data_IF_395668464008
#
_entry.id   IF_395668464008
#
_cell.length_a   1.000
_cell.length_b   1.000
_cell.length_c   1.000
_cell.angle_alpha   90.00
_cell.angle_beta   90.00
_cell.angle_gamma   90.00
#
_symmetry.space_group_name_H-M   'P 1'
#
loop_
_entity.id
_entity.type
_entity.pdbx_description
1 polymer ?
#
# COMPACT_ATOMS: atom_id res chain seq x y z
N UNK A 1 -8.25 -15.80 -49.43
CA UNK A 1 -8.42 -14.54 -48.58
C UNK A 1 -8.25 -14.76 -47.11
N UNK A 2 -7.38 -14.04 -46.75
CA UNK A 2 -6.67 -14.32 -45.66
C UNK A 2 -7.34 -13.87 -44.67
N UNK A 3 -8.12 -14.78 -43.47
CA UNK A 3 -8.40 -14.21 -42.84
C UNK A 3 -7.27 -13.45 -41.52
N UNK A 4 -7.83 -12.49 -41.08
CA UNK A 4 -7.10 -11.35 -40.34
C UNK A 4 -7.10 -11.74 -38.60
N UNK A 5 -6.62 -12.48 -38.37
CA UNK A 5 -6.59 -13.05 -36.72
C UNK A 5 -6.53 -12.00 -36.00
N UNK A 6 -7.50 -11.59 -35.59
CA UNK A 6 -7.70 -10.45 -34.49
C UNK A 6 -6.46 -10.73 -33.30
N UNK A 7 -5.89 -10.28 -32.71
CA UNK A 7 -4.50 -10.28 -31.93
C UNK A 7 -5.42 -10.21 -30.62
N UNK A 8 -5.18 -11.29 -29.48
CA UNK A 8 -5.74 -11.59 -28.65
C UNK A 8 -4.41 -10.66 -27.57
N UNK A 9 -4.98 -9.75 -27.68
CA UNK A 9 -3.45 -9.44 -26.21
C UNK A 9 -3.76 -9.95 -25.07
N UNK A 10 -3.02 -11.60 -24.69
CA UNK A 10 -3.22 -12.06 -23.84
C UNK A 10 -2.79 -11.80 -22.60
N UNK A 11 -2.10 -10.28 -22.14
CA UNK A 11 -1.48 -10.11 -20.86
C UNK A 11 -3.07 -9.71 -20.69
N UNK A 12 -4.39 -8.91 -21.20
CA UNK A 12 -5.40 -8.20 -20.59
C UNK A 12 -6.27 -9.14 -20.26
N UNK A 13 -6.47 -10.56 -21.03
CA UNK A 13 -6.99 -11.55 -20.18
C UNK A 13 -6.43 -12.33 -19.28
N UNK A 14 -5.46 -12.60 -19.07
CA UNK A 14 -4.40 -13.08 -17.75
C UNK A 14 -5.08 -12.26 -16.81
N UNK A 15 -4.85 -10.35 -16.87
CA UNK A 15 -4.94 -9.46 -15.30
C UNK A 15 -6.24 -9.67 -15.02
N UNK A 16 -7.12 -10.10 -15.80
CA UNK A 16 -8.87 -9.69 -15.49
C UNK A 16 -8.89 -11.04 -14.63
N UNK A 17 -8.35 -12.15 -15.13
CA UNK A 17 -8.69 -13.64 -14.34
C UNK A 17 -7.79 -13.95 -13.19
N UNK A 18 -6.50 -13.32 -13.20
CA UNK A 18 -6.12 -13.32 -11.81
C UNK A 18 -6.29 -12.08 -10.94
N UNK A 19 -6.96 -11.01 -11.51
CA UNK A 19 -7.07 -10.20 -10.01
C UNK A 19 -8.36 -10.47 -9.55
N UNK A 20 -9.27 -11.82 -10.21
CA UNK A 20 -10.51 -12.30 -9.29
C UNK A 20 -9.77 -13.37 -8.75
N UNK A 21 -9.37 -14.43 -9.13
CA UNK A 21 -8.43 -15.19 -8.06
C UNK A 21 -7.89 -14.65 -6.95
N UNK A 22 -7.00 -13.61 -7.33
CA UNK A 22 -5.99 -12.69 -5.99
C UNK A 22 -7.68 -12.39 -5.09
N UNK A 23 -7.64 -11.82 -5.53
CA UNK A 23 -9.03 -10.54 -4.85
C UNK A 23 -9.96 -11.50 -3.83
N UNK A 24 -10.61 -12.34 -4.74
CA UNK A 24 -11.51 -13.92 -4.05
C UNK A 24 -10.80 -14.50 -2.98
N UNK A 25 -9.31 -15.23 -3.27
CA UNK A 25 -8.73 -15.13 -2.50
C UNK A 25 -8.30 -14.51 -0.88
N UNK A 26 -7.84 -13.66 -1.29
CA UNK A 26 -8.03 -12.38 -0.12
C UNK A 26 -9.65 -11.83 0.77
N UNK A 27 -10.14 -11.69 -0.41
CA UNK A 27 -11.87 -12.08 0.19
C UNK A 27 -12.14 -12.91 1.39
N UNK A 28 -12.16 -14.23 0.95
CA UNK A 28 -12.47 -15.41 1.66
C UNK A 28 -11.41 -15.38 3.39
N UNK A 29 -9.79 -15.12 3.05
CA UNK A 29 -9.05 -14.80 4.16
C UNK A 29 -9.19 -13.93 5.41
N UNK A 30 -10.44 -12.97 4.87
CA UNK A 30 -10.25 -11.60 5.29
C UNK A 30 -11.78 -12.09 6.09
N UNK A 31 -12.53 -12.59 5.40
CA UNK A 31 -13.72 -13.66 6.37
C UNK A 31 -13.67 -14.84 6.97
N UNK A 32 -12.60 -15.55 7.76
CA UNK A 32 -11.95 -16.14 8.53
C UNK A 32 -12.43 -17.51 7.09
N UNK A 33 -12.69 -17.30 6.01
CA UNK A 33 -12.74 -18.34 4.76
C UNK A 33 -11.12 -18.97 4.20
N UNK A 34 -11.28 -19.87 3.70
CA UNK A 34 -9.79 -20.61 3.22
C UNK A 34 -9.12 -19.86 1.86
N UNK A 35 -8.34 -19.37 1.54
CA UNK A 35 -7.88 -18.31 0.57
C UNK A 35 -8.36 -19.26 -0.66
N UNK A 36 -7.43 -21.06 -1.03
CA UNK A 36 -7.98 -21.34 -2.34
C UNK A 36 -9.64 -21.41 -2.58
N UNK A 37 -10.08 -21.68 -1.73
CA UNK A 37 -11.41 -21.39 -2.04
C UNK A 37 -12.09 -19.85 -2.31
N UNK A 38 -11.32 -19.08 -1.77
CA UNK A 38 -11.68 -17.85 -2.54
C UNK A 38 -11.20 -17.62 -3.70
N UNK A 39 -10.44 -17.75 -3.86
CA UNK A 39 -9.19 -17.81 -4.98
C UNK A 39 -9.89 -18.58 -5.88
N UNK A 40 -10.44 -19.59 -6.16
CA UNK A 40 -11.74 -20.58 -6.89
C UNK A 40 -12.73 -19.37 -7.21
N UNK A 41 -13.06 -18.83 -6.62
CA UNK A 41 -14.64 -18.05 -6.41
C UNK A 41 -14.26 -16.75 -7.20
N UNK A 42 -13.09 -16.24 -6.66
CA UNK A 42 -12.58 -15.08 -7.77
C UNK A 42 -12.51 -15.16 -9.13
N UNK A 43 -11.71 -16.90 -9.74
CA UNK A 43 -11.64 -16.81 -10.88
C UNK A 43 -12.57 -16.91 -11.50
N UNK A 44 -13.91 -17.68 -11.06
CA UNK A 44 -15.09 -18.04 -11.76
C UNK A 44 -15.91 -16.39 -12.03
N UNK A 45 -16.09 -15.45 -11.04
CA UNK A 45 -16.19 -14.35 -11.19
C UNK A 45 -15.68 -13.15 -12.02
N UNK A 46 -14.01 -13.37 -12.26
CA UNK A 46 -13.52 -12.80 -13.13
C UNK A 46 -13.71 -13.59 -14.86
N UNK A 47 -13.74 -14.64 -14.52
CA UNK A 47 -14.46 -15.13 -16.23
C UNK A 47 -15.45 -14.82 -16.60
N UNK A 48 -16.49 -15.02 -15.57
CA UNK A 48 -17.61 -14.37 -16.28
C UNK A 48 -17.46 -13.12 -16.40
N UNK A 49 -16.99 -12.33 -15.58
CA UNK A 49 -17.27 -10.62 -15.72
C UNK A 49 -15.98 -10.50 -17.11
N UNK A 50 -15.36 -11.14 -17.49
CA UNK A 50 -14.41 -10.68 -18.74
C UNK A 50 -15.13 -11.47 -20.14
N UNK A 51 -15.54 -12.19 -20.12
CA UNK A 51 -16.27 -12.69 -20.99
C UNK A 51 -17.47 -11.64 -21.79
N UNK A 52 -18.45 -11.18 -20.35
CA UNK A 52 -19.31 -10.40 -20.42
C UNK A 52 -19.05 -9.12 -20.85
N UNK A 53 -17.71 -8.85 -20.79
CA UNK A 53 -17.23 -7.40 -20.57
C UNK A 53 -16.58 -6.88 -22.13
N UNK A 54 -16.56 -8.33 -22.96
CA UNK A 54 -15.75 -8.58 -24.20
C UNK A 54 -16.63 -7.50 -25.45
N UNK A 55 -17.54 -7.22 -24.86
CA UNK A 55 -18.62 -6.27 -25.54
C UNK A 55 -18.86 -4.83 -25.86
N UNK A 56 -17.96 -4.17 -25.16
CA UNK A 56 -18.19 -2.84 -24.90
C UNK A 56 -16.50 -2.14 -25.75
N UNK A 57 -16.48 -0.68 -25.84
CA UNK A 57 -15.49 -0.09 -26.16
C UNK A 57 -14.86 0.49 -25.25
N UNK A 58 -13.39 0.15 -25.34
CA UNK A 58 -12.50 0.66 -24.18
C UNK A 58 -12.70 1.82 -23.59
N UNK A 59 -13.13 1.98 -22.11
CA UNK A 59 -12.91 3.26 -21.60
C UNK A 59 -11.69 4.31 -21.62
N UNK A 60 -11.54 5.48 -21.87
CA UNK A 60 -10.30 6.26 -22.22
C UNK A 60 -9.55 6.27 -20.25
N UNK A 61 -9.14 6.05 -19.74
CA UNK A 61 -8.30 6.00 -18.48
C UNK A 61 -7.94 7.60 -18.31
N UNK A 62 -9.16 8.19 -17.06
CA UNK A 62 -8.08 9.68 -16.91
C UNK A 62 -7.32 9.46 -15.80
N UNK A 63 -6.25 10.28 -16.15
CA UNK A 63 -5.01 10.61 -15.75
C UNK A 63 -4.84 11.12 -14.00
N UNK A 64 -6.10 10.72 -13.37
CA UNK A 64 -5.71 11.19 -11.64
C UNK A 64 -4.81 10.68 -11.03
N UNK A 65 -3.64 10.91 -10.14
CA UNK A 65 -2.94 11.02 -9.49
C UNK A 65 -3.45 10.02 -8.88
N UNK A 66 -2.82 8.41 -9.00
CA UNK A 66 -3.12 6.77 -8.31
C UNK A 66 -3.19 7.03 -7.13
N UNK A 67 -4.36 7.29 -6.04
CA UNK A 67 -4.56 6.63 -4.67
C UNK A 67 -4.97 5.69 -4.57
N UNK A 68 -4.34 4.82 -3.95
CA UNK A 68 -4.22 3.33 -3.97
C UNK A 68 -5.11 3.22 -2.20
N UNK A 69 -6.16 2.74 -1.86
CA UNK A 69 -6.96 2.87 -0.40
C UNK A 69 -6.87 1.79 0.08
N UNK A 70 -6.72 0.42 -0.36
CA UNK A 70 -7.39 -0.77 -0.34
C UNK A 70 -6.38 -1.59 -1.38
N UNK A 71 -6.71 -2.92 -0.51
CA UNK A 71 -5.58 -4.06 -0.60
C UNK A 71 -6.35 -4.76 -2.13
N UNK A 72 -7.63 -3.99 -2.74
CA UNK A 72 -7.88 -4.47 -3.97
C UNK A 72 -7.44 -3.69 -5.19
N UNK A 73 -7.69 -2.64 -4.50
CA UNK A 73 -6.55 -1.45 -5.72
C UNK A 73 -5.13 -1.36 -5.87
N UNK A 74 -4.62 -2.40 -4.81
CA UNK A 74 -2.96 -2.36 -4.99
C UNK A 74 -3.27 -3.63 -5.87
N UNK A 75 -3.40 -4.41 -5.77
CA UNK A 75 -3.55 -5.73 -6.65
C UNK A 75 -4.29 -5.00 -8.37
N UNK A 76 -5.16 -4.26 -8.38
CA UNK A 76 -5.63 -3.89 -9.55
C UNK A 76 -4.04 -3.19 -10.26
N UNK A 77 -3.66 -2.29 -9.45
CA UNK A 77 -2.54 -1.36 -9.97
C UNK A 77 -1.20 -2.57 -9.91
N UNK A 78 -1.06 -3.42 -9.72
CA UNK A 78 -0.18 -4.39 -9.69
C UNK A 78 -0.25 -5.51 -11.31
N UNK A 79 -1.41 -5.17 -12.06
CA UNK A 79 -1.93 -5.75 -12.71
C UNK A 79 -2.44 -5.00 -14.61
N UNK A 80 -2.72 -3.77 -13.62
CA UNK A 80 -3.06 -2.58 -14.92
C UNK A 80 -2.50 -0.99 -14.60
N UNK A 81 -1.39 -0.79 -13.32
CA UNK A 81 -0.82 -0.03 -13.38
C UNK A 81 0.51 0.70 -13.86
N UNK A 82 1.22 -0.55 -14.53
CA UNK A 82 2.17 -0.16 -15.64
C UNK A 82 3.50 -0.13 -14.32
N UNK A 83 3.41 -0.51 -13.36
CA UNK A 83 4.32 -0.49 -12.51
C UNK A 83 4.61 0.77 -11.80
N UNK A 84 3.51 2.29 -12.11
CA UNK A 84 3.42 3.31 -11.81
C UNK A 84 3.46 3.83 -10.10
N UNK A 85 4.63 4.73 -9.79
CA UNK A 85 4.34 5.02 -8.01
C UNK A 85 3.10 5.59 -7.56
N UNK A 86 2.54 5.36 -6.29
CA UNK A 86 1.24 5.41 -6.30
C UNK A 86 1.62 6.14 -4.24
N UNK A 87 0.71 6.94 -4.63
CA UNK A 87 -0.38 7.36 -3.09
C UNK A 87 -1.00 6.74 -2.27
N UNK A 88 -0.54 6.08 -1.08
CA UNK A 88 -1.45 5.42 0.05
C UNK A 88 -2.69 6.67 0.20
N UNK A 89 -3.63 5.87 0.33
CA UNK A 89 -4.65 6.66 1.16
C UNK A 89 -4.60 6.76 2.35
N UNK A 90 -6.46 7.04 2.64
CA UNK A 90 -6.85 7.47 4.08
C UNK A 90 -7.04 6.30 4.72
N UNK A 91 -7.59 5.24 4.34
CA UNK A 91 -7.42 3.93 5.45
C UNK A 91 -5.78 3.40 5.28
N UNK A 92 -5.01 3.52 4.39
CA UNK A 92 -3.90 2.91 4.80
C UNK A 92 -2.86 4.15 6.15
N UNK A 93 -3.48 5.48 5.51
CA UNK A 93 -2.15 5.95 6.57
C UNK A 93 -3.22 6.21 7.78
N UNK A 94 -4.27 6.07 8.27
CA UNK A 94 -5.07 5.84 9.44
C UNK A 94 -4.24 4.92 10.09
N UNK A 95 -3.91 3.78 9.61
CA UNK A 95 -3.41 2.39 9.94
C UNK A 95 -2.22 2.92 10.75
N UNK A 96 -1.23 3.33 10.04
CA UNK A 96 0.01 3.86 10.34
C UNK A 96 -0.15 4.51 11.91
N UNK A 97 -1.37 5.67 12.00
CA UNK A 97 -1.37 6.86 12.79
C UNK A 97 -2.31 5.50 14.06
N UNK A 98 -2.80 4.61 13.64
CA UNK A 98 -3.32 3.69 14.73
C UNK A 98 -2.51 2.46 15.60
N UNK A 99 -1.74 2.26 14.34
CA UNK A 99 -0.47 1.35 15.13
C UNK A 99 0.23 1.61 16.55
N UNK A 100 0.07 0.39 17.31
CA UNK A 100 0.02 0.50 18.83
C UNK A 100 2.10 0.97 18.77
N UNK A 101 2.42 0.67 18.19
CA UNK A 101 4.14 1.59 18.26
C UNK A 101 4.15 2.51 17.98
N UNK A 102 3.31 3.25 16.42
CA UNK A 102 3.42 4.65 16.51
C UNK A 102 2.94 5.50 17.56
N UNK A 103 2.21 4.81 17.82
CA UNK A 103 1.27 5.94 19.43
C UNK A 103 2.28 5.47 20.42
N UNK A 104 2.59 4.46 20.62
CA UNK A 104 3.81 4.80 22.05
C UNK A 104 5.32 5.54 21.54
N UNK A 105 5.57 5.94 20.46
CA UNK A 105 6.37 6.47 19.89
C UNK A 105 6.03 8.02 20.09
N UNK A 106 4.95 8.16 19.58
CA UNK A 106 4.30 9.77 19.77
C UNK A 106 4.20 10.03 21.15
N UNK A 107 3.54 9.12 21.92
CA UNK A 107 3.30 9.44 23.38
C UNK A 107 4.71 9.62 23.98
N UNK A 108 5.89 8.62 23.79
CA UNK A 108 7.25 9.23 24.21
C UNK A 108 7.66 10.41 23.57
N UNK A 109 7.55 10.93 22.59
CA UNK A 109 7.89 12.24 22.57
C UNK A 109 7.41 13.59 23.38
N UNK A 110 5.86 13.18 23.06
CA UNK A 110 5.01 14.29 23.87
C UNK A 110 5.52 14.05 25.18
N UNK A 111 5.59 13.09 26.15
CA UNK A 111 6.30 13.36 27.94
C UNK A 111 7.37 13.80 27.91
N UNK A 112 8.77 13.69 26.61
CA UNK A 112 9.97 13.86 26.92
C UNK A 112 10.47 12.79 27.49
N UNK A 113 10.17 11.73 27.40
CA UNK A 113 11.05 9.89 27.13
C UNK A 113 11.10 9.39 26.30
N UNK A 114 11.27 10.17 25.33
CA UNK A 114 12.01 9.74 24.25
C UNK A 114 13.55 9.25 23.77
N UNK A 115 13.97 8.70 23.86
CA UNK A 115 15.58 8.70 23.58
C UNK A 115 15.84 9.23 22.62
N UNK A 116 15.53 9.01 21.50
CA UNK A 116 16.15 9.50 20.49
C UNK A 116 15.48 10.84 19.89
N UNK A 117 15.75 11.69 19.30
CA UNK A 117 14.87 12.78 18.79
C UNK A 117 14.76 12.73 17.15
N UNK A 118 15.47 11.57 16.34
CA UNK A 118 15.83 11.30 14.78
C UNK A 118 15.95 9.63 15.33
N UNK A 119 15.26 8.89 14.34
CA UNK A 119 15.14 7.57 14.07
C UNK A 119 14.05 6.87 13.48
N UNK A 120 13.89 5.64 13.19
CA UNK A 120 13.59 4.80 12.39
C UNK A 120 12.53 3.52 13.51
N UNK A 121 11.62 3.35 12.69
CA UNK A 121 10.96 2.14 13.26
C UNK A 121 10.35 1.15 12.59
N UNK A 122 9.95 0.14 12.22
CA UNK A 122 9.32 -1.16 11.70
C UNK A 122 7.71 -1.25 12.29
N UNK A 123 6.84 -1.07 11.59
CA UNK A 123 5.53 -1.49 11.81
C UNK A 123 4.93 -2.63 11.10
N UNK A 124 4.39 -3.42 11.54
CA UNK A 124 3.72 -4.44 10.89
C UNK A 124 1.98 -4.15 10.97
N UNK A 125 1.69 -3.87 9.33
CA UNK A 125 0.06 -3.59 8.84
C UNK A 125 -0.56 -4.35 7.95
N UNK A 126 0.57 -6.24 8.17
CA UNK A 126 -0.06 -7.10 7.31
C UNK A 126 -1.78 -7.25 7.77
N UNK A 127 -2.21 -6.95 8.75
CA UNK A 127 -3.62 -7.48 9.06
C UNK A 127 -4.20 -6.29 8.86
N UNK A 128 -3.92 -4.97 8.92
CA UNK A 128 -4.88 -4.03 8.14
C UNK A 128 -5.11 -3.73 7.25
N UNK A 129 -3.57 -3.79 6.09
CA UNK A 129 -3.24 -3.34 4.83
C UNK A 129 -2.46 -4.28 4.34
N UNK A 130 -2.48 -5.36 3.80
CA UNK A 130 -1.60 -6.29 3.78
C UNK A 130 -0.80 -6.23 2.32
N UNK A 131 -1.43 -5.13 1.67
CA UNK A 131 -0.51 -5.16 0.30
C UNK A 131 0.89 -3.91 0.60
N UNK A 132 0.85 -3.01 1.56
CA UNK A 132 2.54 -2.59 2.43
C UNK A 132 2.89 -3.74 3.48
N UNK A 133 1.94 -4.62 3.96
CA UNK A 133 2.56 -5.45 5.21
C UNK A 133 3.55 -4.92 6.38
N UNK A 134 4.63 -5.38 6.10
CA UNK A 134 5.69 -4.72 7.43
C UNK A 134 6.32 -3.60 6.68
N UNK A 135 5.97 -2.22 6.62
CA UNK A 135 6.80 -1.19 6.61
C UNK A 135 7.61 -0.21 7.72
N UNK A 136 8.41 0.65 6.92
CA UNK A 136 9.14 1.60 8.20
C UNK A 136 8.42 3.18 8.14
N UNK A 137 8.99 3.56 9.28
CA UNK A 137 8.60 5.08 10.04
C UNK A 137 9.49 5.56 10.17
N UNK A 138 10.19 6.82 9.55
CA UNK A 138 10.99 7.63 10.30
C UNK A 138 10.17 8.83 10.51
N UNK A 139 11.08 9.63 11.62
CA UNK A 139 10.65 10.82 12.28
C UNK A 139 12.13 11.23 12.25
N UNK A 140 12.19 12.90 12.70
CA UNK A 140 12.88 13.66 13.06
C UNK A 140 12.26 14.68 13.87
N UNK A 141 12.93 15.00 14.92
CA UNK A 141 12.00 16.11 15.90
C UNK A 141 13.05 17.49 16.10
N UNK A 142 12.48 18.64 16.01
CA UNK A 142 13.08 19.50 15.79
C UNK A 142 12.49 20.79 16.78
N UNK A 143 13.01 21.22 17.97
CA UNK A 143 12.62 21.90 19.22
C UNK A 143 12.77 23.37 19.30
N UNK A 144 12.42 24.15 19.72
CA UNK A 144 12.36 25.73 20.12
C UNK A 144 12.38 25.83 21.32
N UNK A 145 12.41 26.96 22.27
CA UNK A 145 12.18 27.11 24.26
C UNK A 145 10.64 26.70 24.42
N UNK A 146 9.61 26.58 23.67
CA UNK A 146 8.10 26.48 23.57
C UNK A 146 7.40 25.07 23.32
N UNK A 147 8.15 25.05 21.84
CA UNK A 147 7.40 23.88 21.08
C UNK A 147 8.17 23.32 20.47
N UNK A 148 8.31 21.79 19.94
CA UNK A 148 8.74 20.61 19.40
C UNK A 148 8.00 20.42 18.15
N UNK A 149 8.28 20.53 17.03
CA UNK A 149 7.57 19.76 15.83
C UNK A 149 8.24 18.43 15.43
N UNK A 150 8.03 17.43 15.41
CA UNK A 150 8.47 16.17 14.83
C UNK A 150 7.49 15.95 13.13
N UNK A 151 8.75 15.88 12.39
CA UNK A 151 8.47 15.11 11.04
C UNK A 151 8.64 13.82 10.75
N UNK A 152 7.38 13.22 10.38
CA UNK A 152 7.19 11.34 10.33
C UNK A 152 7.48 11.45 8.68
N UNK A 153 8.27 10.11 8.68
CA UNK A 153 8.20 9.84 6.88
C UNK A 153 7.48 8.44 6.75
N UNK A 154 6.16 7.91 6.09
CA UNK A 154 5.96 6.97 6.25
C UNK A 154 6.44 5.89 4.92
N UNK A 155 6.57 5.04 4.61
CA UNK A 155 6.63 3.96 3.56
C UNK A 155 7.92 4.17 2.37
N UNK A 156 8.96 4.28 3.10
CA UNK A 156 10.63 5.29 2.65
C UNK A 156 10.90 3.90 2.06
N UNK A 157 11.24 4.13 0.56
CA UNK A 157 11.34 2.98 -0.30
C UNK A 157 10.57 1.89 -0.53
N UNK A 158 9.28 1.84 0.26
CA UNK A 158 8.82 0.81 0.37
C UNK A 158 7.99 0.81 -0.87
N UNK A 159 6.86 -0.91 -1.08
CA UNK A 159 6.53 -1.09 -2.24
C UNK A 159 5.35 -2.16 -2.26
N UNK A 160 4.74 -2.68 -3.41
CA UNK A 160 3.77 -3.81 -3.66
C UNK A 160 4.69 -4.56 -4.68
N UNK A 161 5.69 -5.27 -4.18
CA UNK A 161 6.28 -5.96 -4.95
C UNK A 161 6.05 -7.49 -5.00
N UNK A 162 5.48 -8.31 -4.48
CA UNK A 162 5.00 -9.43 -4.45
C UNK A 162 3.61 -9.52 -3.89
N UNK A 163 2.33 -9.66 -4.78
CA UNK A 163 1.30 -9.79 -4.22
C UNK A 163 1.35 -10.97 -2.81
N UNK A 164 1.98 -11.90 -3.70
CA UNK A 164 1.75 -13.12 -2.89
C UNK A 164 3.02 -14.09 -2.62
N UNK A 165 3.53 -14.08 -1.26
CA UNK A 165 4.59 -14.98 -0.73
C UNK A 165 4.85 -16.66 -0.85
N UNK A 166 3.80 -16.85 -2.05
CA UNK A 166 3.61 -18.37 -2.09
C UNK A 166 4.33 -19.17 -3.19
N UNK A 167 5.65 -18.93 -2.92
CA UNK A 167 6.67 -18.84 -4.05
C UNK A 167 5.82 -19.46 -5.39
N UNK A 168 5.28 -18.32 -5.69
CA UNK A 168 4.23 -18.09 -7.07
C UNK A 168 4.46 -16.64 -7.60
N UNK A 169 5.67 -16.69 -8.73
CA UNK A 169 5.67 -15.64 -9.35
C UNK A 169 4.55 -15.25 -9.91
N UNK A 170 3.29 -14.55 -9.71
CA UNK A 170 2.46 -14.32 -10.89
C UNK A 170 2.91 -13.34 -12.05
N UNK A 171 2.62 -14.23 -13.07
CA UNK A 171 3.43 -13.92 -14.58
C UNK A 171 2.30 -12.54 -14.95
N UNK A 172 2.70 -11.52 -15.44
CA UNK A 172 2.18 -10.58 -16.23
C UNK A 172 1.73 -9.20 -15.04
N UNK A 173 1.92 -9.02 -13.80
CA UNK A 173 1.92 -8.26 -12.82
C UNK A 173 3.37 -7.07 -12.74
N UNK A 174 3.07 -6.06 -12.54
CA UNK A 174 4.10 -5.33 -12.30
C UNK A 174 4.38 -4.57 -11.13
N UNK A 175 5.66 -5.06 -10.67
CA UNK A 175 5.42 -4.39 -9.00
C UNK A 175 5.91 -3.03 -9.42
N UNK A 176 5.30 -1.81 -7.79
CA UNK A 176 5.48 -0.58 -8.31
C UNK A 176 5.94 0.08 -6.53
N UNK A 177 6.28 1.04 -6.66
CA UNK A 177 6.72 1.97 -5.05
C UNK A 177 5.53 2.57 -4.74
N UNK A 178 5.65 2.99 -3.55
CA UNK A 178 4.72 3.80 -2.57
C UNK A 178 5.40 5.05 -2.78
N UNK A 179 4.73 6.16 -3.05
CA UNK A 179 5.65 7.77 -2.60
C UNK A 179 5.32 7.57 -1.08
N UNK A 180 6.55 7.87 -0.70
CA UNK A 180 6.43 8.37 0.65
C UNK A 180 5.48 9.19 1.28
N UNK A 181 4.75 8.98 2.79
CA UNK A 181 3.79 9.74 2.98
C UNK A 181 4.64 10.44 4.43
N UNK A 182 4.39 11.74 4.39
CA UNK A 182 5.14 12.56 5.16
C UNK A 182 3.80 13.35 5.94
N UNK A 183 3.98 13.56 7.68
CA UNK A 183 3.06 14.23 8.14
C UNK A 183 3.69 14.43 9.17
N UNK A 184 3.12 15.40 10.17
CA UNK A 184 3.85 16.40 11.47
C UNK A 184 2.70 16.62 12.58
N UNK A 185 3.23 16.92 13.42
CA UNK A 185 3.07 16.98 15.16
C UNK A 185 3.66 17.85 15.87
N UNK A 186 3.12 19.02 16.29
CA UNK A 186 3.39 19.69 16.89
C UNK A 186 2.87 19.91 18.24
N UNK A 187 3.58 19.78 19.47
CA UNK A 187 2.92 19.89 20.93
C UNK A 187 4.55 20.58 21.85
N UNK A 188 3.99 21.31 23.22
CA UNK A 188 4.89 21.67 24.27
C UNK A 188 6.16 21.15 24.18
N UNK A 189 7.32 21.79 24.17
CA UNK A 189 8.66 21.36 24.58
C UNK A 189 8.79 20.49 26.25
N UNK A 190 8.68 19.54 26.17
CA UNK A 190 8.53 18.61 27.58
C UNK A 190 10.41 18.52 28.04
N UNK A 191 11.02 19.46 27.49
CA UNK A 191 12.63 19.62 27.99
C UNK A 191 13.52 19.34 27.26
N UNK A 192 12.97 18.95 25.95
CA UNK A 192 14.30 18.35 24.71
C UNK A 192 14.80 20.24 24.62
N UNK A 193 16.55 19.60 24.76
CA UNK A 193 17.24 20.88 23.78
C UNK A 193 17.10 21.35 23.01
N UNK A 194 17.29 22.57 22.86
CA UNK A 194 17.03 23.66 21.93
C UNK A 194 17.73 23.57 20.67
N UNK A 195 17.70 23.52 19.26
CA UNK A 195 19.02 23.33 18.48
C UNK A 195 20.29 24.25 18.67
N UNK A 196 21.16 23.17 18.73
CA UNK A 196 21.92 23.35 16.92
C UNK A 196 23.08 21.83 16.81
N UNK A 197 23.02 21.34 15.52
CA UNK A 197 24.01 20.81 15.48
C UNK A 197 24.47 19.43 15.56
N UNK A 198 24.19 18.13 15.32
CA UNK A 198 25.48 17.45 14.99
C UNK A 198 25.79 16.99 13.67
N UNK A 199 27.48 17.43 13.41
CA UNK A 199 28.21 17.40 12.30
C UNK A 199 28.08 15.91 12.02
#
# INVERSE_FOLDING_TARGET
MGGTAAGIDGTKIGGTLFFGTVSGGFGAVLTNGNFWQGAATGLIVSGLNHVAHRADPPVKKSKNKKVIDSNLGAVNHYFNGDGEPVELGTNTKKAVLRNKRTRNVVTKLIEGKAERKTYWYGIDLTNDMFHVGRTNVEYATTCNSTKCTTKFKAFVKDGFWDPIDLKIELPGGKPYSYIPWEFSITYKNPGYSVGTNIK
#
